data_IF_727642291349
#
_entry.id   IF_727642291349
#
_cell.length_a   1.000
_cell.length_b   1.000
_cell.length_c   1.000
_cell.angle_alpha   90.00
_cell.angle_beta   90.00
_cell.angle_gamma   90.00
#
_symmetry.space_group_name_H-M   'P 1'
#
loop_
_entity.id
_entity.type
_entity.pdbx_description
1 polymer ?
#
# COMPACT_ATOMS: atom_id res chain seq x y z
N UNK A 1 -49.77 -3.80 -12.39
CA UNK A 1 -49.13 -4.87 -13.27
C UNK A 1 -47.69 -4.27 -13.12
N UNK A 2 -46.88 -4.75 -11.79
CA UNK A 2 -45.34 -3.96 -11.70
C UNK A 2 -44.36 -4.94 -11.19
N UNK A 3 -44.24 -6.14 -10.92
CA UNK A 3 -43.33 -7.33 -10.78
C UNK A 3 -42.26 -7.62 -11.12
N UNK A 4 -42.37 -7.15 -12.92
CA UNK A 4 -40.92 -7.63 -13.83
C UNK A 4 -39.80 -7.08 -13.85
N UNK A 5 -39.57 -5.79 -12.98
CA UNK A 5 -38.56 -5.25 -13.03
C UNK A 5 -37.35 -4.77 -12.15
N UNK A 6 -37.70 -5.62 -11.04
CA UNK A 6 -36.83 -5.62 -10.06
C UNK A 6 -35.88 -6.60 -10.44
N UNK A 7 -34.23 -5.73 -10.06
CA UNK A 7 -33.31 -7.20 -10.79
C UNK A 7 -33.40 -8.09 -9.25
N UNK A 8 -33.45 -9.33 -9.58
CA UNK A 8 -32.85 -10.34 -8.48
C UNK A 8 -32.15 -9.70 -7.49
N UNK A 9 -32.44 -9.63 -6.14
CA UNK A 9 -31.79 -9.32 -5.16
C UNK A 9 -30.20 -10.23 -5.04
N UNK A 10 -29.70 -9.47 -5.46
CA UNK A 10 -27.99 -9.72 -5.39
C UNK A 10 -28.26 -11.01 -4.18
N UNK A 11 -27.71 -11.93 -3.69
CA UNK A 11 -27.89 -12.65 -3.13
C UNK A 11 -26.68 -12.65 -2.30
N UNK A 12 -26.44 -11.42 -1.51
CA UNK A 12 -25.04 -11.26 -0.31
C UNK A 12 -24.28 -12.14 -0.26
N UNK A 13 -23.88 -13.27 -0.63
CA UNK A 13 -22.69 -14.78 -0.18
C UNK A 13 -21.96 -14.02 0.66
N UNK A 14 -21.54 -14.27 2.21
CA UNK A 14 -20.35 -14.41 2.46
C UNK A 14 -19.19 -13.98 2.02
N UNK A 15 -18.34 -13.61 3.31
CA UNK A 15 -16.97 -13.19 2.06
C UNK A 15 -16.44 -14.44 1.71
N UNK A 16 -15.86 -14.46 0.73
CA UNK A 16 -15.11 -15.98 0.19
C UNK A 16 -14.47 -16.25 1.27
N UNK A 17 -14.64 -17.89 1.45
CA UNK A 17 -13.54 -18.63 2.08
C UNK A 17 -12.09 -18.33 2.06
N UNK A 18 -11.46 -18.35 3.16
CA UNK A 18 -10.21 -18.21 3.62
C UNK A 18 -9.75 -18.99 2.06
N UNK A 19 -9.06 -18.76 1.13
CA UNK A 19 -8.07 -19.55 0.45
C UNK A 19 -8.81 -19.83 -1.30
N UNK A 20 -9.51 -19.00 -1.65
CA UNK A 20 -9.82 -19.11 -2.63
C UNK A 20 -9.24 -18.64 -3.51
N UNK A 21 -7.94 -19.66 -4.27
CA UNK A 21 -7.00 -20.00 -4.98
C UNK A 21 -7.69 -19.65 -6.93
N UNK A 22 -8.65 -19.19 -6.52
CA UNK A 22 -9.06 -19.00 -8.38
C UNK A 22 -9.71 -18.12 -8.37
N UNK A 23 -8.71 -17.08 -8.57
CA UNK A 23 -8.98 -15.55 -9.32
C UNK A 23 -8.03 -14.82 -9.95
N UNK A 24 -8.22 -13.72 -11.27
CA UNK A 24 -7.46 -13.32 -11.93
C UNK A 24 -6.35 -12.49 -11.63
N UNK A 25 -4.81 -12.49 -12.31
CA UNK A 25 -3.63 -12.15 -11.81
C UNK A 25 -4.19 -10.67 -11.16
N UNK A 26 -3.35 -10.15 -9.97
CA UNK A 26 -3.60 -8.76 -9.29
C UNK A 26 -3.65 -7.29 -10.79
N UNK A 27 -3.60 -7.79 -11.57
CA UNK A 27 -3.65 -6.93 -12.66
C UNK A 27 -4.58 -6.75 -13.39
N UNK A 28 -5.14 -8.16 -13.54
CA UNK A 28 -6.55 -7.92 -14.41
C UNK A 28 -7.62 -7.90 -13.08
N UNK A 29 -7.47 -8.39 -11.97
CA UNK A 29 -8.34 -7.29 -10.93
C UNK A 29 -8.29 -6.21 -10.98
N UNK A 30 -7.12 -5.24 -10.96
CA UNK A 30 -6.76 -4.23 -11.17
C UNK A 30 -7.57 -3.33 -12.24
N UNK A 31 -7.65 -4.16 -13.38
CA UNK A 31 -8.01 -3.67 -14.94
C UNK A 31 -9.71 -3.51 -14.73
N UNK A 32 -9.93 -4.52 -14.14
CA UNK A 32 -11.73 -5.03 -13.96
C UNK A 32 -11.63 -3.55 -13.12
N UNK A 33 -11.33 -2.93 -12.02
CA UNK A 33 -11.87 -2.05 -11.14
C UNK A 33 -11.67 -0.91 -11.87
N UNK A 34 -10.38 -0.22 -12.53
CA UNK A 34 -10.64 0.72 -13.10
C UNK A 34 -11.55 0.98 -14.14
N UNK A 35 -11.63 -0.03 -15.14
CA UNK A 35 -12.67 0.06 -15.93
C UNK A 35 -13.93 0.03 -15.53
N UNK A 36 -14.86 -0.72 -14.43
CA UNK A 36 -15.70 -0.47 -13.49
C UNK A 36 -16.11 1.22 -12.87
N UNK A 37 -15.24 1.65 -12.80
CA UNK A 37 -14.65 3.40 -11.90
C UNK A 37 -15.12 3.83 -13.59
N UNK A 38 -14.75 3.71 -14.73
CA UNK A 38 -14.62 4.49 -15.77
C UNK A 38 -16.12 4.60 -16.00
N UNK A 39 -16.96 3.08 -16.80
CA UNK A 39 -18.06 2.75 -16.57
C UNK A 39 -19.22 3.56 -15.89
N UNK A 40 -19.41 3.41 -14.54
CA UNK A 40 -19.64 4.29 -13.47
C UNK A 40 -19.77 5.63 -13.83
N UNK A 41 -18.69 6.35 -13.88
CA UNK A 41 -18.34 7.66 -14.18
C UNK A 41 -19.42 8.18 -15.30
N UNK A 42 -19.20 7.25 -16.54
CA UNK A 42 -19.79 7.88 -18.20
C UNK A 42 -21.61 7.52 -17.46
N UNK A 43 -21.69 6.61 -17.29
CA UNK A 43 -23.53 6.29 -16.97
C UNK A 43 -23.61 7.52 -15.96
N UNK A 44 -22.90 8.54 -15.09
CA UNK A 44 -23.23 9.41 -14.09
C UNK A 44 -23.48 10.52 -15.16
N UNK A 45 -22.29 10.63 -15.70
CA UNK A 45 -23.05 11.82 -17.00
C UNK A 45 -23.54 11.79 -18.03
N UNK A 46 -23.48 10.34 -18.63
CA UNK A 46 -25.50 10.20 -19.60
C UNK A 46 -26.57 9.82 -18.92
N UNK A 47 -27.11 9.83 -17.49
CA UNK A 47 -27.81 10.06 -16.61
C UNK A 47 -28.22 11.22 -16.67
N UNK A 48 -27.16 11.95 -16.27
CA UNK A 48 -27.33 13.62 -16.34
C UNK A 48 -27.96 14.76 -17.78
N UNK A 49 -27.10 14.27 -18.61
CA UNK A 49 -27.36 14.42 -19.72
C UNK A 49 -29.36 14.02 -20.36
N UNK A 50 -29.24 12.72 -19.84
CA UNK A 50 -31.06 12.59 -20.02
C UNK A 50 -31.74 13.08 -18.96
N UNK A 51 -31.12 14.15 -17.84
CA UNK A 51 -32.03 14.45 -16.98
C UNK A 51 -32.63 15.94 -17.53
N UNK A 52 -31.83 16.35 -18.39
CA UNK A 52 -32.15 17.51 -19.20
C UNK A 52 -33.07 17.47 -20.70
N UNK A 53 -32.89 16.02 -21.30
CA UNK A 53 -34.32 15.55 -22.48
C UNK A 53 -35.32 15.35 -21.31
N UNK A 54 -35.80 14.94 -20.49
CA UNK A 54 -36.96 14.56 -19.64
C UNK A 54 -37.41 16.04 -19.43
N UNK A 55 -36.92 16.92 -19.08
CA UNK A 55 -37.37 18.51 -18.98
C UNK A 55 -38.78 18.88 -19.45
N UNK A 56 -39.40 18.14 -20.77
CA UNK A 56 -40.35 18.02 -21.31
C UNK A 56 -41.56 16.83 -20.33
N UNK A 57 -41.56 15.65 -19.77
CA UNK A 57 -42.51 14.84 -19.29
C UNK A 57 -42.22 14.96 -17.75
N UNK A 58 -43.76 14.98 -17.26
CA UNK A 58 -44.28 15.58 -15.45
C UNK A 58 -43.04 15.12 -14.23
N UNK A 59 -43.19 15.76 -13.71
CA UNK A 59 -41.93 16.36 -12.20
C UNK A 59 -41.64 15.38 -11.70
N UNK A 60 -43.18 14.27 -11.28
CA UNK A 60 -43.14 12.86 -10.80
C UNK A 60 -42.36 11.80 -11.67
N UNK A 61 -41.86 11.72 -12.76
CA UNK A 61 -41.03 10.63 -13.60
C UNK A 61 -39.66 11.11 -13.60
N UNK A 62 -39.37 12.64 -13.52
CA UNK A 62 -37.77 12.88 -13.61
C UNK A 62 -37.35 12.93 -11.86
N UNK A 63 -37.90 12.62 -10.80
CA UNK A 63 -37.72 12.45 -9.36
C UNK A 63 -37.54 11.03 -9.40
N UNK A 64 -37.77 10.25 -9.95
CA UNK A 64 -37.72 8.68 -10.18
C UNK A 64 -36.74 8.47 -10.79
N UNK A 65 -36.75 8.68 -11.74
CA UNK A 65 -35.22 8.42 -12.87
C UNK A 65 -34.31 8.79 -12.25
N UNK A 66 -34.07 10.02 -12.18
CA UNK A 66 -32.97 10.86 -11.08
C UNK A 66 -32.42 10.33 -9.64
N UNK A 67 -33.67 9.60 -9.53
CA UNK A 67 -33.10 8.68 -7.91
C UNK A 67 -32.88 7.04 -8.45
N UNK A 68 -33.49 6.62 -9.48
CA UNK A 68 -32.82 5.62 -9.99
C UNK A 68 -31.36 5.52 -9.90
N UNK A 69 -31.20 6.46 -11.25
CA UNK A 69 -29.80 6.80 -11.87
C UNK A 69 -29.07 7.17 -10.07
N UNK A 70 -29.31 7.82 -9.28
CA UNK A 70 -27.90 7.93 -7.47
C UNK A 70 -28.04 6.36 -7.05
N UNK A 71 -29.00 5.82 -7.16
CA UNK A 71 -29.21 4.39 -6.64
C UNK A 71 -28.43 3.42 -7.08
N UNK A 72 -28.28 3.04 -8.78
CA UNK A 72 -27.85 2.40 -9.92
C UNK A 72 -26.00 2.57 -9.50
N UNK A 73 -25.92 4.45 -9.21
CA UNK A 73 -24.40 4.70 -8.87
C UNK A 73 -23.59 4.63 -7.76
N UNK A 74 -24.46 4.46 -7.04
CA UNK A 74 -24.15 3.97 -5.34
C UNK A 74 -23.93 2.75 -5.00
N UNK A 75 -24.79 1.58 -6.16
CA UNK A 75 -24.13 0.23 -6.01
C UNK A 75 -23.28 -0.02 -6.48
N UNK A 76 -23.09 0.56 -7.85
CA UNK A 76 -21.68 0.70 -8.44
C UNK A 76 -20.44 1.14 -7.90
N UNK A 77 -20.34 2.54 -7.35
CA UNK A 77 -19.09 2.38 -6.24
C UNK A 77 -19.26 1.40 -5.20
N UNK A 78 -19.84 1.10 -4.19
CA UNK A 78 -19.95 -0.02 -3.64
C UNK A 78 -19.46 -1.05 -3.54
N UNK A 79 -19.49 -1.71 -5.07
CA UNK A 79 -18.81 -2.86 -5.52
C UNK A 79 -17.75 -2.58 -5.92
N UNK A 80 -17.53 -1.44 -6.67
CA UNK A 80 -16.34 -1.07 -7.18
C UNK A 80 -15.32 -1.13 -5.73
N UNK A 81 -15.77 -0.38 -4.54
CA UNK A 81 -14.91 -0.16 -3.61
C UNK A 81 -14.70 -1.86 -2.85
N UNK A 82 -15.47 -2.63 -2.61
CA UNK A 82 -15.03 -4.17 -2.40
C UNK A 82 -14.10 -4.95 -3.38
N UNK A 83 -14.56 -4.68 -4.63
CA UNK A 83 -13.29 -5.18 -5.56
C UNK A 83 -12.05 -4.19 -5.09
N UNK A 84 -11.86 -2.95 -5.12
CA UNK A 84 -10.82 -2.70 -4.82
C UNK A 84 -10.29 -2.84 -3.22
N UNK A 85 -10.82 -3.15 -2.10
CA UNK A 85 -10.82 -3.96 -1.13
C UNK A 85 -9.71 -5.50 -1.23
N UNK A 86 -9.98 -6.42 -2.56
CA UNK A 86 -10.23 -8.00 -2.35
C UNK A 86 -8.76 -7.42 -3.04
N UNK A 87 -8.70 -6.55 -3.93
CA UNK A 87 -7.46 -6.35 -4.58
C UNK A 87 -5.93 -5.92 -4.26
N UNK A 88 -6.34 -4.97 -2.78
CA UNK A 88 -4.86 -4.94 -1.94
C UNK A 88 -5.19 -6.27 -1.39
N UNK A 89 -5.65 -7.17 -0.38
CA UNK A 89 -5.48 -7.67 0.36
C UNK A 89 -4.71 -9.17 -0.54
N UNK A 90 -5.12 -9.53 -2.08
CA UNK A 90 -4.31 -9.95 -2.69
C UNK A 90 -2.88 -9.05 -3.38
N UNK A 91 -2.67 -8.31 -3.10
CA UNK A 91 -1.46 -7.73 -3.37
C UNK A 91 -1.01 -7.84 -2.18
N UNK A 92 -1.29 -7.95 -1.10
CA UNK A 92 -0.44 -7.97 0.22
C UNK A 92 0.05 -9.42 0.18
N UNK A 93 -0.82 -10.51 -0.20
CA UNK A 93 -0.65 -11.54 0.08
C UNK A 93 0.57 -12.06 -0.65
N UNK A 94 0.84 -11.45 -2.31
CA UNK A 94 1.68 -11.45 -3.08
C UNK A 94 3.39 -11.04 -2.89
N UNK A 95 3.03 -9.80 -2.37
CA UNK A 95 4.46 -9.32 -2.00
C UNK A 95 4.73 -10.09 -0.28
N UNK A 96 3.81 -10.84 0.69
CA UNK A 96 4.15 -11.62 1.33
C UNK A 96 5.01 -13.06 0.46
N UNK A 97 4.43 -13.55 -0.32
CA UNK A 97 5.24 -14.90 -0.98
C UNK A 97 6.02 -14.13 -1.71
N UNK A 98 6.56 -13.47 -2.32
CA UNK A 98 7.63 -12.86 -2.88
C UNK A 98 8.60 -12.42 -1.63
N UNK A 99 8.39 -12.17 -1.20
CA UNK A 99 9.29 -12.08 0.16
C UNK A 99 9.56 -13.31 1.02
N UNK A 100 8.98 -14.39 0.88
CA UNK A 100 9.15 -15.99 1.55
C UNK A 100 10.00 -16.74 0.49
N UNK A 101 9.27 -16.26 -0.78
CA UNK A 101 10.40 -16.63 -2.03
C UNK A 101 11.57 -16.23 -2.82
N UNK A 102 11.75 -15.08 -2.14
CA UNK A 102 12.94 -13.65 -2.41
C UNK A 102 12.94 -13.51 -4.01
N UNK A 103 11.44 -13.73 -4.55
CA UNK A 103 11.06 -13.31 -6.36
C UNK A 103 10.49 -12.10 -6.38
N UNK A 104 10.89 -11.00 -7.24
CA UNK A 104 10.07 -10.17 -7.56
C UNK A 104 9.09 -9.42 -6.41
N UNK A 105 9.73 -9.61 -5.49
CA UNK A 105 9.36 -8.48 -4.11
C UNK A 105 9.15 -7.01 -4.89
N UNK A 106 9.79 -6.23 -5.73
CA UNK A 106 9.43 -4.94 -6.69
C UNK A 106 8.51 -4.42 -7.28
N UNK A 107 7.66 -5.63 -8.00
CA UNK A 107 6.52 -5.90 -8.36
C UNK A 107 5.71 -5.90 -7.95
N UNK A 108 5.74 -7.10 -6.90
CA UNK A 108 4.24 -7.34 -5.91
C UNK A 108 3.77 -5.64 -4.99
N UNK A 109 4.82 -5.19 -4.03
CA UNK A 109 4.92 -4.31 -3.49
C UNK A 109 4.39 -2.60 -4.82
N UNK A 110 4.85 -2.58 -6.00
CA UNK A 110 4.11 -1.56 -6.67
C UNK A 110 2.92 -2.02 -6.97
N UNK A 111 2.22 -3.19 -6.99
CA UNK A 111 1.05 -3.93 -7.63
C UNK A 111 0.13 -3.40 -6.51
N UNK A 112 0.72 -3.78 -4.88
CA UNK A 112 0.06 -3.11 -3.73
C UNK A 112 0.06 -1.68 -4.20
N UNK A 113 0.88 -0.63 -3.81
CA UNK A 113 0.62 0.53 -3.69
C UNK A 113 -0.76 0.97 -5.24
N UNK A 114 -0.49 0.46 -6.28
CA UNK A 114 -1.64 0.88 -7.08
C UNK A 114 -2.95 0.41 -6.53
N UNK A 115 -3.33 -0.88 -6.12
CA UNK A 115 -4.57 -1.55 -5.61
C UNK A 115 -4.95 -0.48 -4.80
N UNK A 116 -3.61 -0.09 -3.20
CA UNK A 116 -4.29 0.71 -2.37
C UNK A 116 -4.79 2.41 -3.02
N UNK A 117 -3.85 2.89 -3.67
CA UNK A 117 -4.57 4.01 -4.60
C UNK A 117 -5.96 4.05 -5.54
N UNK A 118 -6.24 2.89 -5.94
CA UNK A 118 -7.46 2.67 -5.99
C UNK A 118 -8.40 2.57 -5.06
N UNK A 119 -7.83 1.41 -4.27
CA UNK A 119 -8.79 1.56 -2.81
C UNK A 119 -9.45 3.24 -2.06
N UNK A 120 -8.11 4.13 -2.32
CA UNK A 120 -8.41 5.62 -1.70
C UNK A 120 -9.18 6.23 -3.02
N UNK A 121 -9.50 6.13 -4.08
CA UNK A 121 -10.70 6.53 -4.87
C UNK A 121 -11.59 5.91 -4.41
N UNK A 122 -12.06 4.51 -4.60
CA UNK A 122 -13.48 4.24 -4.53
C UNK A 122 -13.61 4.54 -3.17
N UNK A 123 -12.70 4.14 -2.24
CA UNK A 123 -13.14 5.32 -0.67
C UNK A 123 -14.03 6.29 -0.78
N UNK A 124 -13.01 7.37 -1.25
CA UNK A 124 -13.41 9.19 -1.71
C UNK A 124 -14.35 9.24 -2.65
N UNK A 125 -14.70 7.99 -3.18
CA UNK A 125 -16.30 8.14 -3.84
C UNK A 125 -17.53 7.53 -3.81
N UNK A 126 -17.32 6.84 -2.93
CA UNK A 126 -18.30 5.88 -1.90
C UNK A 126 -18.98 6.56 -0.89
N UNK A 127 -18.19 7.42 -0.11
CA UNK A 127 -18.32 7.99 1.20
C UNK A 127 -19.48 9.10 1.05
N UNK A 128 -19.39 10.10 0.55
CA UNK A 128 -20.66 11.14 0.13
C UNK A 128 -21.82 10.23 -0.36
N UNK A 129 -21.78 9.53 -1.15
CA UNK A 129 -22.79 8.94 -1.99
C UNK A 129 -23.78 7.98 -1.72
N UNK A 130 -23.26 6.95 -0.64
CA UNK A 130 -24.12 5.40 0.22
C UNK A 130 -24.93 6.54 1.11
N UNK A 131 -24.24 7.62 1.66
CA UNK A 131 -25.41 8.13 2.68
C UNK A 131 -26.34 9.19 2.59
N UNK A 132 -26.11 9.79 0.98
CA UNK A 132 -26.88 10.74 0.55
C UNK A 132 -28.05 9.64 -0.26
N UNK A 133 -27.66 8.37 -0.95
CA UNK A 133 -29.03 7.80 -1.16
C UNK A 133 -29.54 7.00 0.03
N UNK A 134 -28.99 6.64 0.73
CA UNK A 134 -29.98 5.64 2.22
C UNK A 134 -30.67 7.50 2.95
N UNK A 135 -30.17 8.71 3.15
CA UNK A 135 -31.17 9.92 3.91
C UNK A 135 -31.99 10.10 2.74
N UNK A 136 -31.95 9.89 1.12
CA UNK A 136 -33.19 10.33 0.08
C UNK A 136 -34.18 8.82 0.00
N UNK A 137 -33.77 7.96 0.11
CA UNK A 137 -34.69 6.73 0.19
C UNK A 137 -35.66 6.44 1.40
N UNK A 138 -34.99 6.67 2.70
CA UNK A 138 -35.95 6.96 4.22
C UNK A 138 -36.72 7.85 3.79
N UNK A 139 -36.07 9.42 2.98
CA UNK A 139 -37.48 10.24 3.07
C UNK A 139 -38.54 9.87 1.84
N UNK A 140 -38.23 9.24 1.18
CA UNK A 140 -39.10 9.02 -0.15
C UNK A 140 -40.56 7.41 -0.11
N UNK A 141 -39.80 6.63 1.16
CA UNK A 141 -40.66 5.57 1.01
C UNK A 141 -40.73 4.37 -0.01
N UNK A 142 -39.36 4.71 -1.01
CA UNK A 142 -39.17 3.79 -2.11
C UNK A 142 -38.45 2.87 -2.21
N UNK A 143 -37.78 2.88 -1.22
CA UNK A 143 -36.78 1.50 -0.61
C UNK A 143 -37.27 1.03 1.01
N UNK A 144 -37.66 -0.80 0.59
CA UNK A 144 -37.62 -1.54 1.61
C UNK A 144 -36.70 -1.17 2.92
N UNK A 145 -37.20 -0.66 3.87
CA UNK A 145 -36.41 -0.62 4.94
C UNK A 145 -35.04 -1.97 4.93
N UNK A 146 -35.62 -3.29 4.81
CA UNK A 146 -34.51 -4.15 4.47
C UNK A 146 -33.32 -4.10 3.91
N UNK A 147 -33.90 -3.32 2.13
CA UNK A 147 -32.58 -3.07 1.31
C UNK A 147 -31.95 -1.69 2.06
N UNK A 148 -32.34 -1.19 2.60
CA UNK A 148 -31.56 0.40 3.61
C UNK A 148 -30.35 -0.42 5.01
N UNK A 149 -30.77 -0.94 5.36
CA UNK A 149 -30.58 -1.59 6.63
C UNK A 149 -29.30 -2.90 5.89
N UNK A 150 -29.76 -3.52 4.57
CA UNK A 150 -28.45 -3.79 3.97
C UNK A 150 -27.10 -3.07 3.10
N UNK A 151 -27.64 -2.27 2.52
CA UNK A 151 -26.70 -1.36 1.91
C UNK A 151 -25.87 -0.61 2.95
N UNK A 152 -26.56 -0.36 4.12
CA UNK A 152 -25.91 0.02 5.31
C UNK A 152 -25.23 -0.60 5.98
N UNK A 153 -25.38 -1.87 6.01
CA UNK A 153 -24.51 -2.96 6.92
C UNK A 153 -23.37 -2.97 6.00
N UNK A 154 -23.57 -3.48 4.52
CA UNK A 154 -22.69 -3.60 3.23
C UNK A 154 -21.59 -2.85 3.45
N UNK A 155 -22.12 -1.04 3.79
CA UNK A 155 -20.46 -0.25 4.04
C UNK A 155 -20.00 -0.28 5.24
N UNK A 156 -20.69 -0.51 6.29
CA UNK A 156 -20.24 -0.67 7.58
C UNK A 156 -19.30 -1.79 7.84
N UNK A 157 -19.50 -2.91 6.78
CA UNK A 157 -18.61 -4.36 6.63
C UNK A 157 -17.53 -3.77 6.32
N UNK A 158 -17.91 -3.03 4.83
CA UNK A 158 -16.81 -2.99 4.29
C UNK A 158 -15.71 -1.93 4.87
N UNK A 159 -16.54 -0.94 5.43
CA UNK A 159 -15.80 -0.17 6.69
C UNK A 159 -14.25 -1.01 7.52
N UNK A 160 -15.16 -1.92 8.03
CA UNK A 160 -14.14 -3.08 9.56
C UNK A 160 -13.18 -3.54 8.44
N UNK A 161 -13.55 -3.77 7.05
CA UNK A 161 -12.58 -4.17 6.43
C UNK A 161 -11.80 -3.47 5.77
N UNK A 162 -11.74 -2.30 5.33
CA UNK A 162 -11.32 -1.24 5.25
C UNK A 162 -9.65 -1.00 5.96
N UNK A 163 -10.50 -1.49 7.10
CA UNK A 163 -9.31 -1.27 8.42
C UNK A 163 -8.23 -2.56 8.28
N UNK A 164 -8.65 -3.62 8.24
CA UNK A 164 -7.62 -4.78 7.93
C UNK A 164 -7.07 -4.79 6.34
N UNK A 165 -7.47 -4.16 5.54
CA UNK A 165 -6.79 -4.42 4.59
C UNK A 165 -5.69 -3.52 4.60
N UNK A 166 -5.62 -2.06 5.10
CA UNK A 166 -4.68 -1.40 5.52
C UNK A 166 -3.74 -1.32 6.53
N UNK A 167 -3.97 -2.59 7.43
CA UNK A 167 -2.99 -3.11 8.62
C UNK A 167 -2.53 -4.13 7.70
N UNK A 168 -3.09 -5.11 6.61
CA UNK A 168 -2.36 -5.90 6.12
C UNK A 168 -1.40 -5.40 5.06
N UNK A 169 -1.71 -4.38 4.28
CA UNK A 169 -0.73 -3.39 3.16
C UNK A 169 0.33 -3.15 3.87
N UNK A 170 0.30 -2.34 5.08
CA UNK A 170 1.38 -1.97 6.03
C UNK A 170 2.40 -3.16 6.53
N UNK A 171 1.91 -4.19 7.00
CA UNK A 171 2.68 -5.79 7.20
C UNK A 171 3.36 -6.40 5.93
N UNK A 172 2.54 -5.76 4.76
CA UNK A 172 3.60 -6.55 3.52
C UNK A 172 4.32 -5.96 3.08
N UNK A 173 3.86 -4.28 3.86
CA UNK A 173 5.50 -3.28 3.20
C UNK A 173 6.62 -3.47 4.16
N UNK A 174 6.49 -3.66 5.20
CA UNK A 174 7.58 -3.59 5.95
C UNK A 174 7.91 -4.79 6.27
N UNK A 175 7.49 -6.03 5.83
CA UNK A 175 8.13 -7.28 5.47
C UNK A 175 8.83 -6.84 4.37
N UNK A 176 8.92 -6.59 2.85
CA UNK A 176 8.94 -6.26 2.26
C UNK A 176 10.59 -5.14 2.25
N UNK A 177 10.11 -4.39 3.30
CA UNK A 177 11.18 -2.74 3.60
C UNK A 177 12.52 -4.09 3.86
N UNK A 178 12.17 -4.84 5.05
CA UNK A 178 12.93 -5.20 5.81
C UNK A 178 14.24 -6.54 4.83
N UNK A 179 13.01 -7.04 4.04
CA UNK A 179 13.52 -8.16 2.56
C UNK A 179 14.74 -7.31 2.11
N UNK A 180 13.98 -6.54 1.59
CA UNK A 180 15.01 -5.28 0.74
C UNK A 180 16.48 -4.75 1.70
N UNK A 181 16.42 -3.86 3.11
CA UNK A 181 17.39 -3.80 4.40
C UNK A 181 18.03 -5.09 4.49
N UNK A 182 17.80 -6.19 4.45
CA UNK A 182 18.58 -7.24 4.37
C UNK A 182 19.45 -7.31 3.46
N UNK A 183 19.23 -7.61 2.25
CA UNK A 183 19.63 -7.13 1.06
C UNK A 183 20.63 -6.56 0.87
N UNK A 184 20.42 -4.77 1.18
CA UNK A 184 21.19 -3.86 0.58
C UNK A 184 22.43 -4.03 1.98
N UNK A 185 22.10 -4.18 3.31
CA UNK A 185 22.62 -4.58 4.58
C UNK A 185 24.10 -5.37 4.21
N UNK A 186 23.67 -6.71 3.57
CA UNK A 186 24.34 -7.64 3.18
C UNK A 186 25.24 -7.11 1.76
N UNK A 187 25.01 -6.55 1.12
CA UNK A 187 26.00 -5.98 -0.28
C UNK A 187 26.64 -5.07 0.07
N UNK A 188 26.78 -3.70 1.11
CA UNK A 188 27.08 -3.33 1.84
C UNK A 188 28.30 -3.89 2.51
N UNK A 189 28.09 -4.41 3.29
CA UNK A 189 28.91 -5.02 3.52
C UNK A 189 30.27 -6.30 2.64
N UNK A 190 29.50 -6.60 1.65
CA UNK A 190 30.45 -7.37 1.01
C UNK A 190 31.12 -6.32 0.06
N UNK A 191 30.91 -5.13 -0.48
CA UNK A 191 31.49 -4.04 -1.40
C UNK A 191 32.47 -3.88 -0.64
N UNK A 192 32.26 -3.05 0.85
CA UNK A 192 32.51 -2.74 1.71
C UNK A 192 34.38 -3.16 1.82
N UNK A 193 33.87 -4.22 1.90
CA UNK A 193 35.44 -5.71 2.32
C UNK A 193 35.97 -5.67 1.03
N UNK A 194 36.13 -5.63 -0.37
CA UNK A 194 36.05 -5.63 -1.77
C UNK A 194 37.02 -4.41 -2.18
N UNK A 195 37.03 -3.36 -1.02
CA UNK A 195 37.42 -1.94 -1.28
C UNK A 195 38.78 -2.18 -0.79
N UNK A 196 40.14 -1.37 -1.37
CA UNK A 196 41.39 -1.46 -0.80
C UNK A 196 41.36 -0.27 0.52
N UNK A 197 42.17 -0.75 1.42
CA UNK A 197 42.52 0.31 2.47
C UNK A 197 41.83 1.83 2.25
N UNK A 198 41.99 2.66 1.50
CA UNK A 198 42.22 4.15 1.03
C UNK A 198 40.61 4.32 0.35
N UNK A 199 39.74 3.33 0.07
CA UNK A 199 38.60 3.60 -0.61
C UNK A 199 37.76 3.43 0.70
N UNK A 200 37.95 2.49 1.95
CA UNK A 200 36.73 2.58 2.64
C UNK A 200 36.84 3.34 3.70
N UNK A 201 37.79 4.48 4.12
CA UNK A 201 37.61 5.66 4.60
C UNK A 201 37.02 6.72 3.36
N UNK A 202 37.47 6.90 2.21
CA UNK A 202 35.94 7.66 1.74
C UNK A 202 35.01 7.11 2.12
N UNK A 203 34.70 5.40 1.74
CA UNK A 203 32.92 5.38 1.99
C UNK A 203 32.29 5.41 3.29
N UNK A 204 32.93 5.37 4.19
CA UNK A 204 32.82 5.65 5.23
C UNK A 204 33.09 7.30 5.61
N UNK A 205 33.11 7.93 5.20
CA UNK A 205 32.87 9.33 4.95
C UNK A 205 31.66 9.93 4.28
N UNK A 206 31.47 9.55 3.09
CA UNK A 206 29.75 9.33 2.41
C UNK A 206 28.44 8.37 3.11
N UNK A 207 28.90 7.14 3.76
CA UNK A 207 28.00 6.63 4.47
C UNK A 207 27.79 7.45 5.73
N UNK A 208 29.13 8.43 6.53
CA UNK A 208 28.40 9.01 7.44
C UNK A 208 27.43 10.25 7.40
N UNK A 209 27.50 11.09 6.40
CA UNK A 209 27.00 12.18 5.77
C UNK A 209 25.97 11.66 5.42
N UNK A 210 25.66 10.96 5.07
CA UNK A 210 24.10 10.38 4.53
C UNK A 210 23.08 9.47 5.61
N UNK A 211 23.73 9.16 6.31
CA UNK A 211 23.38 8.17 7.74
C UNK A 211 22.79 9.43 8.63
N UNK A 212 23.30 10.79 8.46
CA UNK A 212 23.15 11.79 9.12
C UNK A 212 23.86 11.41 10.55
N UNK A 213 24.96 10.77 10.30
CA UNK A 213 25.95 10.42 11.54
C UNK A 213 27.43 11.37 11.97
N UNK A 214 28.23 10.91 12.69
CA UNK A 214 29.73 11.01 12.84
C UNK A 214 30.10 9.99 12.19
N UNK A 215 31.54 10.50 11.42
CA UNK A 215 32.74 9.55 11.19
C UNK A 215 33.20 8.38 12.31
N UNK A 216 33.17 9.47 12.89
CA UNK A 216 33.85 8.62 14.51
C UNK A 216 33.03 7.42 14.87
N UNK A 217 31.77 7.58 14.86
CA UNK A 217 31.11 6.83 15.38
C UNK A 217 30.81 5.37 14.46
N UNK A 218 30.60 5.73 13.05
CA UNK A 218 30.73 5.03 12.45
C UNK A 218 32.03 3.92 12.53
N UNK A 219 33.07 4.79 12.42
CA UNK A 219 34.79 4.08 12.81
C UNK A 219 34.63 2.97 14.30
N UNK A 220 33.99 3.77 15.10
CA UNK A 220 33.73 2.90 16.18
C UNK A 220 32.72 1.43 16.22
N UNK A 221 31.77 1.75 15.63
CA UNK A 221 31.34 0.57 15.23
C UNK A 221 31.92 -0.50 14.72
N UNK A 222 32.96 0.51 13.82
CA UNK A 222 33.59 -0.80 12.79
C UNK A 222 34.83 -1.98 13.94
N UNK A 223 35.09 -0.55 14.66
CA UNK A 223 36.12 -1.26 15.30
C UNK A 223 35.38 -2.30 16.72
N UNK A 224 34.44 -2.29 16.94
CA UNK A 224 33.79 -2.77 17.48
C UNK A 224 33.00 -4.56 16.88
N UNK A 225 33.68 -4.60 15.51
CA UNK A 225 33.30 -5.53 14.55
C UNK A 225 32.09 -6.03 13.92
N UNK A 226 31.28 -5.27 14.19
CA UNK A 226 30.24 -5.01 13.35
C UNK A 226 30.56 -5.03 11.89
N UNK A 227 29.73 -5.40 11.21
CA UNK A 227 30.20 -5.41 9.45
C UNK A 227 29.43 -4.02 9.14
N UNK A 228 30.01 -3.85 8.11
CA UNK A 228 29.52 -2.41 7.42
C UNK A 228 28.59 -2.05 7.36
N UNK A 229 27.44 -2.84 6.62
CA UNK A 229 26.02 -2.95 6.65
C UNK A 229 25.43 -2.42 7.73
N UNK A 230 25.66 -3.46 8.91
CA UNK A 230 25.10 -3.58 9.97
C UNK A 230 25.12 -2.01 10.68
N UNK A 231 26.67 -1.79 11.26
CA UNK A 231 27.02 -0.29 11.18
C UNK A 231 26.37 0.92 10.65
N UNK A 232 25.99 1.11 9.09
CA UNK A 232 25.22 1.70 8.76
C UNK A 232 23.85 1.71 9.11
N UNK A 233 23.15 0.34 8.81
CA UNK A 233 21.70 0.40 9.34
C UNK A 233 21.59 1.17 10.90
N UNK A 234 22.99 0.82 11.73
CA UNK A 234 22.62 1.29 13.11
C UNK A 234 22.82 2.63 13.43
N UNK A 235 23.59 3.76 12.47
CA UNK A 235 24.05 4.80 12.40
C UNK A 235 22.55 5.54 12.03
N UNK A 236 22.46 4.95 10.62
CA UNK A 236 20.55 5.49 10.39
C UNK A 236 19.48 5.23 11.25
N UNK A 237 18.96 3.87 11.56
CA UNK A 237 17.96 3.95 12.39
C UNK A 237 18.09 4.84 13.70
N UNK A 238 19.78 4.94 14.13
CA UNK A 238 19.85 6.06 15.32
C UNK A 238 19.58 7.27 15.04
N UNK A 239 19.94 8.08 14.02
CA UNK A 239 19.67 8.96 13.24
C UNK A 239 17.98 9.25 13.40
N UNK A 240 17.49 8.79 12.80
CA UNK A 240 16.02 8.65 12.78
C UNK A 240 14.95 8.32 13.79
N UNK A 241 15.41 7.86 14.94
CA UNK A 241 15.09 7.16 16.18
C UNK A 241 15.21 8.41 17.71
N UNK A 242 16.17 9.33 17.03
CA UNK A 242 17.34 10.35 17.96
C UNK A 242 18.11 9.23 18.78
N UNK A 243 18.21 8.30 18.93
CA UNK A 243 19.06 7.39 19.84
C UNK A 243 20.48 7.75 19.73
N UNK A 244 21.48 7.01 20.58
CA UNK A 244 23.24 6.74 20.25
C UNK A 244 22.83 5.64 19.85
N UNK A 245 23.85 5.68 18.80
CA UNK A 245 24.46 4.46 18.04
C UNK A 245 25.32 3.59 18.80
N UNK A 246 25.95 4.01 19.63
CA UNK A 246 26.68 3.09 20.65
C UNK A 246 25.92 2.26 21.89
N UNK A 247 24.97 2.87 21.96
CA UNK A 247 24.16 2.16 22.89
C UNK A 247 23.27 0.90 22.26
N UNK A 248 22.67 1.70 20.79
CA UNK A 248 21.76 0.51 19.68
C UNK A 248 22.73 -0.51 18.95
N UNK A 249 24.30 -0.50 19.32
CA UNK A 249 25.39 -1.56 19.32
C UNK A 249 24.99 -2.44 20.13
N UNK A 250 25.22 -2.05 21.17
CA UNK A 250 25.50 -3.14 22.18
C UNK A 250 24.27 -3.42 22.46
N UNK A 251 23.11 -3.44 22.19
CA UNK A 251 21.57 -4.11 22.46
C UNK A 251 21.42 -5.12 21.26
N UNK A 252 22.34 -5.76 20.14
CA UNK A 252 22.20 -6.36 19.76
C UNK A 252 23.21 -7.95 19.58
N UNK A 253 23.74 -7.77 20.87
CA UNK A 253 24.24 -8.55 21.64
C UNK A 253 25.64 -9.42 20.34
N UNK A 254 25.25 -10.75 20.17
CA UNK A 254 25.62 -11.30 19.27
C UNK A 254 25.15 -11.29 18.00
N UNK A 255 24.19 -10.79 17.43
CA UNK A 255 23.26 -10.47 16.12
C UNK A 255 24.54 -9.53 15.31
N UNK A 256 24.64 -10.33 14.20
CA UNK A 256 25.08 -10.36 12.97
C UNK A 256 24.51 -9.21 12.05
N UNK A 257 22.89 -8.92 12.43
CA UNK A 257 22.15 -7.85 11.54
C UNK A 257 21.37 -7.11 12.20
N UNK A 258 21.46 -5.40 11.66
CA UNK A 258 20.59 -4.90 12.34
C UNK A 258 19.32 -4.45 12.33
N UNK A 259 18.82 -5.47 11.26
CA UNK A 259 17.33 -5.29 10.69
C UNK A 259 16.25 -5.53 11.74
N UNK A 260 16.54 -6.55 13.11
CA UNK A 260 15.64 -6.45 13.88
C UNK A 260 15.47 -5.05 15.14
N UNK A 261 16.34 -4.56 15.07
CA UNK A 261 16.30 -3.35 15.80
C UNK A 261 15.43 -2.25 15.02
N UNK A 262 15.07 -2.32 13.95
CA UNK A 262 13.92 -1.07 13.46
C UNK A 262 12.50 -1.69 13.67
N UNK A 263 12.42 -2.52 14.24
CA UNK A 263 10.78 -3.11 14.95
C UNK A 263 10.85 -2.62 16.31
N UNK A 264 12.44 -2.08 17.31
CA UNK A 264 12.11 -2.03 18.80
C UNK A 264 12.19 -0.57 18.34
N UNK A 265 12.43 0.23 17.34
CA UNK A 265 12.93 1.59 17.26
C UNK A 265 11.72 2.20 16.31
N UNK A 266 11.05 1.49 16.29
CA UNK A 266 9.69 2.26 15.17
C UNK A 266 9.99 3.13 13.86
N UNK A 267 11.00 2.36 13.36
CA UNK A 267 11.46 3.28 12.19
C UNK A 267 10.95 2.69 11.22
N UNK A 268 10.59 3.22 9.91
CA UNK A 268 10.05 2.33 8.74
C UNK A 268 10.78 1.67 7.77
N UNK A 269 10.90 0.47 8.03
CA UNK A 269 12.24 -0.09 7.01
C UNK A 269 12.01 0.45 5.44
N UNK A 270 10.67 0.98 4.92
CA UNK A 270 10.65 1.15 3.33
C UNK A 270 11.76 2.44 3.30
N UNK A 271 11.55 3.58 3.70
CA UNK A 271 11.99 5.00 4.02
C UNK A 271 13.65 4.37 4.43
N UNK A 272 14.04 3.96 5.52
CA UNK A 272 15.73 3.64 5.56
C UNK A 272 15.96 2.63 4.21
N UNK A 273 15.06 1.67 3.40
CA UNK A 273 15.98 0.87 2.64
C UNK A 273 16.36 1.87 0.86
N UNK A 274 15.58 2.74 1.04
CA UNK A 274 15.68 3.91 0.11
C UNK A 274 17.18 4.53 0.19
N UNK A 275 17.27 5.36 1.43
CA UNK A 275 18.36 6.01 1.61
C UNK A 275 20.08 5.12 1.54
N UNK A 276 19.64 3.76 2.13
CA UNK A 276 20.65 2.64 2.16
C UNK A 276 20.65 1.96 0.38
N UNK A 277 20.18 2.16 -0.15
CA UNK A 277 19.97 2.01 -1.53
C UNK A 277 20.90 3.20 -2.48
N UNK A 278 20.35 4.27 -2.22
CA UNK A 278 21.12 5.24 -2.69
C UNK A 278 22.58 5.38 -2.14
N UNK A 279 23.02 4.58 -1.05
CA UNK A 279 24.46 4.77 -0.30
C UNK A 279 24.93 3.44 -1.27
N UNK A 280 24.32 2.72 -1.55
CA UNK A 280 24.79 1.10 -2.17
C UNK A 280 25.24 2.17 -3.54
N UNK A 281 24.51 2.59 -4.41
CA UNK A 281 25.22 3.06 -5.52
C UNK A 281 26.67 4.49 -5.22
N UNK A 282 26.58 5.03 -4.02
CA UNK A 282 27.84 6.07 -4.04
C UNK A 282 28.85 5.18 -4.07
N UNK A 283 28.41 4.30 -2.56
CA UNK A 283 29.72 3.36 -3.05
C UNK A 283 30.06 2.73 -4.33
N UNK A 284 29.67 2.40 -4.99
CA UNK A 284 29.59 1.55 -6.62
C UNK A 284 30.50 3.34 -7.30
N UNK A 285 30.10 4.31 -6.99
CA UNK A 285 30.55 5.41 -7.77
C UNK A 285 31.90 5.65 -7.47
N UNK A 286 32.30 5.71 -6.10
CA UNK A 286 33.12 5.68 -5.54
C UNK A 286 34.04 5.08 -5.75
N UNK A 287 34.20 3.61 -5.53
CA UNK A 287 34.67 2.66 -6.12
C UNK A 287 35.18 2.32 -7.11
N UNK A 288 34.27 3.08 -8.24
CA UNK A 288 34.99 2.94 -9.76
C UNK A 288 35.92 3.95 -9.83
N UNK A 289 35.70 5.16 -9.06
CA UNK A 289 36.64 6.79 -9.41
C UNK A 289 37.95 6.02 -8.14
N UNK A 290 37.83 5.09 -7.00
CA UNK A 290 38.98 4.60 -6.72
C UNK A 290 39.86 3.76 -7.95
N UNK A 291 39.05 2.88 -8.85
CA UNK A 291 39.94 1.90 -8.89
C UNK A 291 40.73 2.29 -10.35
N UNK A 292 40.20 3.78 -11.26
CA UNK A 292 40.69 4.26 -11.84
C UNK A 292 41.19 5.16 -11.83
N UNK A 293 42.33 5.37 -10.32
CA UNK A 293 43.02 6.69 -10.09
C UNK A 293 44.14 5.58 -9.80
N UNK A 294 45.71 5.70 -10.61
CA UNK A 294 47.02 5.09 -10.19
C UNK A 294 47.36 6.08 -8.88
#
# INVERSE_FOLDING_TARGET
MAKEYLPEPVRVSSPPPEGSKAGLPPEGALKAVGEALKVVSKLSEHLIGHQTAIEVATWSARSDLAWLATYIEAVGLATAFREALFSVERAAEWVREAVREGEDIEGAVKALREATRLLERAHRAVRPNILSVVLSALSRGKVSGAQLIMLQTSFLAAQGWLRRCVREAERALVAAGRAKVRAVERNLGRRFLSLPPRGRGLVAEIASRRLGGERSTLIALLERGLPFGTACLILGASAEAGRDPITLAASLGESTSGVPLLDDLGVYAPDLAIVLEMLERDIEEATIWASNRP
#
